data_IF_790749169077
#
_entry.id   IF_790749169077
#
_cell.length_a   1.000
_cell.length_b   1.000
_cell.length_c   1.000
_cell.angle_alpha   90.00
_cell.angle_beta   90.00
_cell.angle_gamma   90.00
#
_symmetry.space_group_name_H-M   'P 1'
#
loop_
_entity.id
_entity.type
_entity.pdbx_description
1 polymer ?
#
# COMPACT_ATOMS: atom_id res chain seq x y z
N UNK A 1 14.64 -5.35 5.20
CA UNK A 1 13.96 -4.49 3.88
C UNK A 1 15.49 -4.45 3.21
N UNK A 2 14.55 -4.43 1.70
CA UNK A 2 16.06 -4.02 0.66
C UNK A 2 16.01 -3.12 0.42
N UNK A 3 17.29 -2.64 -0.33
CA UNK A 3 18.07 -1.55 -0.44
C UNK A 3 17.84 -0.43 -1.85
N UNK A 4 16.65 -0.68 -2.38
CA UNK A 4 16.29 -0.17 -3.60
C UNK A 4 15.04 0.85 -3.42
N UNK A 5 15.37 2.27 -3.80
CA UNK A 5 13.92 3.04 -3.79
C UNK A 5 12.74 2.32 -4.69
N UNK A 6 11.72 2.90 -4.59
CA UNK A 6 10.58 2.65 -5.73
C UNK A 6 9.52 3.57 -5.08
N UNK A 7 9.02 4.38 -6.55
CA UNK A 7 8.22 5.37 -6.83
C UNK A 7 8.15 6.65 -5.93
N UNK A 8 9.55 6.83 -5.90
CA UNK A 8 10.12 8.48 -5.97
C UNK A 8 8.93 9.47 -6.40
N UNK A 9 9.08 9.23 -7.81
CA UNK A 9 8.38 10.51 -8.60
C UNK A 9 6.99 10.02 -9.02
N UNK A 10 6.39 9.20 -8.37
CA UNK A 10 5.02 9.07 -8.59
C UNK A 10 4.15 9.42 -7.03
N UNK A 11 3.83 10.28 -6.97
CA UNK A 11 3.31 11.13 -6.51
C UNK A 11 1.53 10.46 -6.06
N UNK A 12 0.65 9.93 -6.50
CA UNK A 12 0.07 9.48 -6.37
C UNK A 12 0.42 7.85 -5.19
N UNK A 13 1.22 7.00 -5.77
CA UNK A 13 2.25 6.08 -4.73
C UNK A 13 2.41 6.88 -3.06
N UNK A 14 2.83 7.98 -3.51
CA UNK A 14 3.27 8.64 -1.91
C UNK A 14 1.55 8.71 -1.28
N UNK A 15 0.99 9.22 -1.66
CA UNK A 15 -0.48 9.73 -1.51
C UNK A 15 -1.33 7.85 -0.71
N UNK A 16 -1.57 8.56 1.05
CA UNK A 16 -2.21 7.24 1.85
C UNK A 16 -3.89 7.20 1.28
N UNK A 17 -4.27 8.36 0.80
CA UNK A 17 -5.28 7.98 0.20
C UNK A 17 -5.90 8.06 -1.30
N UNK A 18 -5.21 7.55 -1.89
CA UNK A 18 -5.08 7.32 -3.76
C UNK A 18 -6.09 6.38 -3.80
N UNK A 19 -6.16 5.70 -4.66
CA UNK A 19 -6.93 4.48 -5.28
C UNK A 19 -5.48 3.50 -5.82
N UNK A 20 -4.36 4.46 -6.41
CA UNK A 20 -3.58 3.24 -6.71
C UNK A 20 -2.58 2.36 -5.69
N UNK A 21 -3.19 1.07 -5.60
CA UNK A 21 -2.50 0.43 -4.78
C UNK A 21 -0.85 0.31 -5.05
N UNK A 22 -0.24 1.10 -5.55
CA UNK A 22 1.85 0.67 -5.59
C UNK A 22 2.38 1.14 -4.03
N UNK A 23 3.47 -0.07 -3.99
CA UNK A 23 4.11 0.37 -2.37
C UNK A 23 4.73 1.86 -2.84
N UNK A 24 5.44 2.43 -2.04
CA UNK A 24 6.26 3.70 -2.11
C UNK A 24 7.30 3.10 -1.03
N UNK A 25 8.60 3.70 -1.56
CA UNK A 25 9.64 3.27 -0.74
C UNK A 25 10.92 4.75 -1.49
N UNK A 26 10.86 5.74 0.12
CA UNK A 26 11.89 6.86 -0.09
C UNK A 26 13.18 6.56 -0.23
N UNK A 27 14.39 7.26 -0.86
CA UNK A 27 15.67 7.23 -1.08
C UNK A 27 16.37 7.36 0.56
N UNK A 28 15.75 7.83 1.66
CA UNK A 28 15.90 8.00 2.60
C UNK A 28 16.20 7.08 3.84
N UNK A 29 15.54 6.13 3.52
CA UNK A 29 15.40 4.73 4.15
C UNK A 29 16.89 3.71 3.60
N UNK A 30 17.63 4.49 2.50
CA UNK A 30 18.69 3.91 2.13
C UNK A 30 19.71 4.21 3.26
N UNK A 31 19.73 5.27 3.27
CA UNK A 31 20.34 6.27 4.41
C UNK A 31 20.30 6.18 6.14
N UNK A 32 19.76 5.11 6.52
CA UNK A 32 19.32 5.10 8.07
C UNK A 32 20.45 5.54 8.92
N UNK A 33 21.99 4.50 8.25
CA UNK A 33 22.68 4.86 9.42
C UNK A 33 23.11 6.32 9.31
N UNK A 34 23.34 7.18 8.34
CA UNK A 34 23.57 8.57 8.31
C UNK A 34 22.41 9.72 9.17
N UNK A 35 21.27 8.90 9.19
CA UNK A 35 19.97 9.73 9.59
C UNK A 35 20.12 9.92 11.24
N UNK A 36 20.12 11.15 11.63
CA UNK A 36 19.63 11.54 12.94
C UNK A 36 17.83 10.83 13.03
N UNK A 37 17.64 9.67 13.26
CA UNK A 37 16.47 9.50 13.57
C UNK A 37 15.81 9.88 14.78
N UNK A 38 15.36 10.61 15.04
CA UNK A 38 14.08 10.21 16.62
C UNK A 38 13.43 9.76 16.43
N UNK A 39 12.14 9.39 15.81
CA UNK A 39 10.99 8.62 16.00
C UNK A 39 10.52 7.68 14.59
N UNK A 40 9.78 6.85 14.58
CA UNK A 40 9.14 6.36 13.84
C UNK A 40 8.20 5.92 14.19
N UNK A 41 7.10 5.97 13.38
CA UNK A 41 5.48 5.53 13.32
C UNK A 41 4.91 4.95 12.08
N UNK A 42 4.62 3.86 12.86
CA UNK A 42 4.12 2.85 11.94
C UNK A 42 2.27 3.33 12.29
N UNK A 43 1.62 3.65 10.99
CA UNK A 43 0.49 3.67 10.91
C UNK A 43 -0.71 2.76 9.88
N UNK A 44 -1.62 2.19 10.49
CA UNK A 44 -2.20 1.48 9.61
C UNK A 44 -3.83 2.02 9.54
N UNK A 45 -3.81 2.24 8.26
CA UNK A 45 -5.02 2.99 7.56
C UNK A 45 -6.27 2.16 6.89
N UNK A 46 -7.38 2.76 7.44
CA UNK A 46 -8.54 1.61 6.38
C UNK A 46 -9.93 2.78 6.12
N UNK A 47 -10.18 2.68 4.94
CA UNK A 47 -10.97 3.53 4.36
C UNK A 47 -10.50 4.97 4.72
N UNK A 48 -9.44 5.46 4.75
CA UNK A 48 -9.00 6.82 4.69
C UNK A 48 -8.70 7.66 6.03
N UNK A 49 -8.87 6.26 6.93
CA UNK A 49 -8.69 7.05 8.09
C UNK A 49 -7.42 6.11 9.13
N UNK A 50 -6.60 6.71 10.09
CA UNK A 50 -5.98 5.89 10.88
C UNK A 50 -6.75 5.32 12.01
N UNK A 51 -7.03 3.68 11.51
CA UNK A 51 -7.54 2.99 12.72
C UNK A 51 -6.08 2.28 14.10
N UNK A 52 -4.85 2.45 13.42
CA UNK A 52 -3.85 2.17 15.28
C UNK A 52 -2.83 2.91 14.64
N UNK A 53 -2.08 2.77 15.21
CA UNK A 53 -0.31 3.45 15.14
C UNK A 53 0.29 2.84 16.48
N UNK A 54 1.56 2.87 16.27
CA UNK A 54 2.55 2.46 16.94
C UNK A 54 3.92 3.41 16.84
N UNK A 55 4.21 4.08 17.79
CA UNK A 55 5.15 4.85 17.99
C UNK A 55 6.82 4.60 18.30
N UNK A 56 7.83 4.31 18.00
CA UNK A 56 8.90 3.78 18.55
C UNK A 56 10.14 5.12 18.21
N UNK A 57 10.97 4.80 19.53
CA UNK A 57 12.29 5.50 19.27
C UNK A 57 13.03 5.29 18.43
N UNK A 58 13.57 6.06 17.73
CA UNK A 58 14.43 6.11 16.30
C UNK A 58 15.88 6.42 16.55
N UNK A 59 16.25 6.46 17.99
CA UNK A 59 17.71 6.97 18.36
C UNK A 59 18.36 5.60 18.13
N UNK A 60 19.36 5.92 17.69
CA UNK A 60 20.61 5.06 17.61
C UNK A 60 19.88 3.20 17.21
N UNK A 61 18.60 3.55 16.10
CA UNK A 61 18.48 1.95 15.50
C UNK A 61 19.13 1.88 14.20
N UNK A 62 18.91 0.84 13.71
CA UNK A 62 19.12 0.54 11.99
C UNK A 62 17.89 0.18 11.79
N UNK A 63 18.12 0.12 10.43
CA UNK A 63 16.76 -0.25 8.99
C UNK A 63 16.17 -1.52 10.03
N UNK A 64 16.60 -2.58 10.26
CA UNK A 64 15.70 -4.22 10.71
C UNK A 64 15.18 -3.90 12.50
N UNK A 65 15.92 -2.87 12.94
CA UNK A 65 15.91 -3.04 14.69
C UNK A 65 14.88 -1.94 15.42
N UNK A 66 14.30 -0.84 14.25
CA UNK A 66 13.67 0.00 15.46
C UNK A 66 12.38 -0.26 15.38
N UNK A 67 11.72 -1.36 14.83
CA UNK A 67 10.29 -1.60 14.98
C UNK A 67 11.00 -2.65 15.57
N UNK A 68 11.02 -2.39 17.58
CA UNK A 68 11.05 -3.88 18.45
C UNK A 68 10.46 -3.50 19.61
N UNK A 69 9.94 -4.10 20.54
CA UNK A 69 9.05 -4.06 21.72
C UNK A 69 9.75 -2.74 22.73
N UNK A 70 11.15 -2.99 22.95
CA UNK A 70 11.72 -2.49 23.87
C UNK A 70 11.79 -0.77 22.94
N UNK A 71 11.53 -0.62 22.37
CA UNK A 71 11.13 0.76 21.49
C UNK A 71 10.06 1.69 21.61
N UNK A 72 9.16 0.69 21.67
CA UNK A 72 7.99 1.48 21.72
C UNK A 72 7.17 2.72 22.68
N UNK A 73 7.51 3.79 22.20
CA UNK A 73 7.11 4.58 22.89
C UNK A 73 5.35 5.14 23.32
N UNK A 74 4.56 4.80 22.13
CA UNK A 74 3.17 4.47 22.43
C UNK A 74 2.11 3.85 21.15
N UNK A 75 1.24 3.79 21.74
CA UNK A 75 0.64 3.07 20.45
C UNK A 75 -1.28 2.64 20.62
N UNK A 76 -1.67 3.13 19.80
CA UNK A 76 -3.64 2.89 19.82
C UNK A 76 -3.79 2.02 20.32
N UNK A 77 -3.56 0.90 21.46
CA UNK A 77 -3.34 -0.56 22.19
C UNK A 77 -3.37 -0.09 23.31
N UNK A 78 -4.46 -0.60 23.91
CA UNK A 78 -4.91 -0.30 25.58
C UNK A 78 -3.76 -1.61 26.71
N UNK A 79 -3.94 -2.94 25.56
CA UNK A 79 -3.36 -3.97 26.44
C UNK A 79 -1.83 -4.25 25.95
N UNK A 80 -1.54 -3.03 25.08
CA UNK A 80 0.26 -3.43 24.47
C UNK A 80 1.56 -2.34 24.93
N UNK A 81 2.34 -2.62 25.84
CA UNK A 81 3.68 -1.80 26.34
C UNK A 81 4.91 -2.46 26.14
N UNK A 82 5.80 -1.56 26.40
CA UNK A 82 7.41 -2.50 26.63
C UNK A 82 7.63 -3.51 27.39
N UNK A 83 6.42 -3.58 28.63
CA UNK A 83 6.57 -5.02 29.44
C UNK A 83 5.11 -5.76 29.00
N UNK A 84 4.65 -5.78 28.58
CA UNK A 84 3.76 -6.65 27.44
C UNK A 84 4.51 -8.57 27.09
N UNK A 85 3.69 -9.00 27.63
CA UNK A 85 4.62 -10.47 26.80
C UNK A 85 4.43 -11.21 25.75
N UNK A 86 5.19 -11.00 24.58
CA UNK A 86 4.49 -11.12 23.00
C UNK A 86 5.79 -12.30 22.62
N UNK A 87 5.38 -13.22 21.41
CA UNK A 87 6.50 -14.55 21.49
C UNK A 87 7.08 -13.74 20.10
N UNK A 88 6.50 -12.49 19.26
CA UNK A 88 7.20 -11.82 18.06
C UNK A 88 6.61 -10.77 18.29
N UNK A 89 7.81 -9.99 18.41
CA UNK A 89 8.27 -8.09 17.97
C UNK A 89 9.03 -7.64 16.97
N UNK A 90 8.98 -7.83 15.79
CA UNK A 90 9.87 -7.49 14.97
C UNK A 90 9.09 -7.08 13.47
N UNK A 91 10.29 -6.50 12.68
CA UNK A 91 10.28 -6.82 11.15
C UNK A 91 10.03 -7.95 10.24
N UNK A 92 11.36 -8.63 10.91
CA UNK A 92 11.46 -10.03 10.37
C UNK A 92 10.09 -10.72 10.64
N UNK A 93 9.94 -10.71 12.02
CA UNK A 93 8.17 -11.32 12.64
C UNK A 93 8.79 -13.09 12.03
N UNK A 94 7.45 -13.95 12.09
CA UNK A 94 7.93 -14.83 11.98
C UNK A 94 7.99 -15.66 10.23
N UNK A 95 9.41 -16.76 10.26
CA UNK A 95 9.80 -17.13 9.05
C UNK A 95 9.72 -18.48 9.07
N UNK A 96 9.37 -19.11 8.09
CA UNK A 96 9.57 -20.93 8.21
C UNK A 96 9.45 -20.72 6.77
N UNK A 97 10.79 -21.78 6.22
CA UNK A 97 11.04 -22.71 5.34
C UNK A 97 10.37 -23.82 5.48
N UNK A 98 9.41 -24.64 4.66
CA UNK A 98 8.64 -25.73 4.90
C UNK A 98 9.10 -26.96 3.49
N UNK A 99 10.33 -27.34 3.88
CA UNK A 99 11.61 -28.08 3.35
C UNK A 99 10.88 -28.88 1.78
N UNK A 100 9.40 -28.95 1.92
CA UNK A 100 8.94 -30.33 1.56
C UNK A 100 8.20 -29.54 0.28
N UNK A 101 7.43 -28.63 0.45
CA UNK A 101 6.57 -28.09 -0.68
C UNK A 101 6.94 -26.81 -1.32
N UNK A 102 8.24 -26.25 -0.86
CA UNK A 102 8.60 -25.06 -1.36
C UNK A 102 7.76 -23.83 -0.89
N UNK A 103 7.17 -23.78 0.29
CA UNK A 103 6.55 -23.09 0.30
C UNK A 103 7.00 -22.53 1.72
N UNK A 104 6.98 -21.37 1.91
CA UNK A 104 7.71 -20.18 2.79
C UNK A 104 6.69 -19.40 3.52
N UNK A 105 6.00 -19.73 5.01
CA UNK A 105 5.37 -18.81 5.93
C UNK A 105 5.87 -17.24 6.19
N UNK A 106 5.42 -16.04 5.52
CA UNK A 106 6.25 -14.83 6.09
C UNK A 106 4.79 -13.91 6.99
N UNK A 107 4.91 -13.92 8.32
CA UNK A 107 4.31 -12.93 8.91
C UNK A 107 5.92 -11.46 9.32
N UNK A 108 5.53 -10.23 7.99
CA UNK A 108 6.08 -9.58 8.67
C UNK A 108 5.39 -8.56 9.10
N UNK A 109 6.87 -7.39 10.14
CA UNK A 109 5.62 -6.30 11.09
C UNK A 109 5.27 -6.33 11.43
N UNK A 110 5.52 -7.71 12.65
CA UNK A 110 4.58 -8.90 13.09
C UNK A 110 4.85 -8.71 14.68
N UNK A 111 3.56 -8.05 15.51
CA UNK A 111 3.29 -7.92 16.44
C UNK A 111 2.12 -9.01 17.04
N UNK A 112 2.53 -9.71 17.92
CA UNK A 112 1.78 -11.40 18.39
C UNK A 112 2.01 -11.60 19.74
N UNK A 113 1.01 -11.52 20.46
CA UNK A 113 1.02 -12.06 21.62
C UNK A 113 1.19 -13.35 22.30
N UNK A 114 0.56 -14.46 21.67
CA UNK A 114 0.98 -15.84 21.36
C UNK A 114 0.43 -16.79 20.25
N UNK A 115 1.26 -18.32 20.07
CA UNK A 115 0.27 -19.05 19.53
C UNK A 115 -0.44 -20.01 20.16
N UNK A 116 -1.24 -20.02 19.82
CA UNK A 116 -2.57 -21.35 20.57
C UNK A 116 -2.48 -22.10 19.77
N UNK A 117 -2.25 -22.06 17.89
CA UNK A 117 -2.63 -22.63 17.36
C UNK A 117 -3.83 -21.98 16.33
N UNK A 118 -4.08 -22.64 15.41
CA UNK A 118 -4.79 -21.37 14.05
C UNK A 118 -6.05 -20.83 15.04
N UNK A 119 -7.27 -21.74 15.39
CA UNK A 119 -7.97 -20.94 16.24
C UNK A 119 -7.90 -19.88 17.08
N UNK A 120 -6.43 -19.54 17.56
CA UNK A 120 -6.26 -18.91 18.99
C UNK A 120 -4.89 -18.36 19.27
N UNK A 121 -4.50 -18.21 17.89
CA UNK A 121 -3.56 -16.71 17.04
C UNK A 121 -3.79 -15.89 17.74
N UNK A 122 -3.18 -14.93 19.02
CA UNK A 122 -3.71 -13.35 18.94
C UNK A 122 -2.66 -12.76 19.05
N UNK A 123 -3.18 -11.21 17.90
CA UNK A 123 -2.14 -10.07 18.29
C UNK A 123 -2.65 -8.84 17.53
N UNK A 124 -1.23 -8.23 17.34
CA UNK A 124 -1.79 -6.68 17.01
C UNK A 124 -1.69 -6.49 15.30
N UNK A 125 -0.75 -6.74 14.76
CA UNK A 125 -0.61 -6.26 13.19
C UNK A 125 0.26 -7.47 12.67
N UNK A 126 -0.03 -7.78 11.45
CA UNK A 126 0.89 -8.58 10.71
C UNK A 126 1.15 -7.90 9.25
N UNK A 127 2.34 -8.08 8.52
CA UNK A 127 2.16 -8.16 6.84
C UNK A 127 2.28 -9.22 6.40
N UNK A 128 1.19 -9.85 5.73
CA UNK A 128 1.49 -11.16 4.73
C UNK A 128 2.56 -10.64 3.19
N UNK A 129 3.60 -11.33 3.04
CA UNK A 129 3.72 -11.20 2.03
C UNK A 129 3.43 -11.72 0.85
N UNK A 130 3.79 -11.32 -0.03
CA UNK A 130 3.59 -12.45 -1.94
C UNK A 130 4.17 -13.33 -2.01
N UNK A 131 5.27 -13.75 -1.72
CA UNK A 131 5.31 -15.23 -1.37
C UNK A 131 5.29 -15.97 -0.09
N UNK A 132 4.19 -15.43 0.84
CA UNK A 132 4.17 -16.05 2.33
C UNK A 132 3.19 -17.39 1.65
N UNK A 133 3.06 -18.56 1.84
CA UNK A 133 2.30 -19.46 2.35
C UNK A 133 1.51 -19.37 3.65
N UNK A 134 0.10 -18.31 3.54
CA UNK A 134 -0.32 -19.08 4.74
C UNK A 134 -0.78 -20.11 5.12
N UNK A 135 -0.87 -20.27 6.91
CA UNK A 135 -0.97 -21.79 7.36
C UNK A 135 -2.30 -22.30 7.60
N UNK A 136 -2.36 -21.20 8.48
CA UNK A 136 -4.25 -20.92 9.07
C UNK A 136 -5.12 -20.40 7.98
N UNK A 137 -6.25 -20.49 8.14
CA UNK A 137 -7.32 -20.60 6.74
C UNK A 137 -7.39 -19.05 7.16
N UNK A 138 -7.69 -18.60 8.22
CA UNK A 138 -7.71 -17.19 8.14
C UNK A 138 -6.44 -16.39 7.23
N UNK A 139 -5.50 -16.40 6.76
CA UNK A 139 -4.21 -16.23 6.19
C UNK A 139 -4.87 -16.58 5.17
N UNK A 140 -5.46 -17.33 4.38
CA UNK A 140 -5.95 -18.23 3.18
C UNK A 140 -7.28 -17.01 2.55
N UNK A 141 -8.05 -16.96 3.60
CA UNK A 141 -9.62 -16.05 3.15
C UNK A 141 -9.11 -14.54 2.42
N UNK A 142 -7.93 -14.56 1.88
CA UNK A 142 -7.39 -13.17 1.50
C UNK A 142 -6.93 -13.31 0.22
N UNK A 143 -6.39 -14.44 0.19
CA UNK A 143 -6.02 -14.90 -1.93
C UNK A 143 -7.27 -14.72 -2.43
N UNK A 144 -6.65 -13.78 -3.76
CA UNK A 144 -5.24 -13.80 -4.32
C UNK A 144 -4.52 -12.80 -4.28
N UNK A 145 -5.42 -11.75 -2.98
CA UNK A 145 -4.74 -9.93 -2.95
C UNK A 145 -3.49 -9.99 -1.79
N UNK A 146 -2.31 -10.21 -2.43
CA UNK A 146 -1.47 -10.41 -1.57
C UNK A 146 -0.11 -9.40 -2.02
N UNK A 147 0.59 -8.45 -1.51
CA UNK A 147 0.76 -8.18 0.39
C UNK A 147 -0.33 -7.54 0.68
N UNK A 148 -0.69 -8.07 2.17
CA UNK A 148 -2.13 -8.13 2.64
C UNK A 148 -1.32 -7.47 3.89
N UNK A 149 -2.28 -6.84 4.85
CA UNK A 149 -2.10 -6.12 6.41
C UNK A 149 -3.49 -6.85 6.88
N UNK A 150 -3.22 -7.39 7.95
CA UNK A 150 -3.85 -7.72 8.97
C UNK A 150 -3.67 -6.66 10.40
N UNK A 151 -4.95 -6.33 10.59
CA UNK A 151 -4.40 -5.52 12.16
C UNK A 151 -5.75 -5.78 12.82
N UNK A 152 -5.44 -5.50 14.45
CA UNK A 152 -6.73 -5.45 15.31
C UNK A 152 -7.41 -4.67 14.96
N UNK A 153 -8.88 -4.42 14.53
CA UNK A 153 -9.49 -3.67 14.53
C UNK A 153 -10.23 -2.68 16.02
N UNK A 154 -9.82 -3.53 17.13
CA UNK A 154 -10.39 -3.35 18.37
C UNK A 154 -9.11 -2.08 19.08
N UNK A 155 -9.32 -2.17 20.47
CA UNK A 155 -8.22 -0.90 21.16
C UNK A 155 -7.45 -2.33 21.67
N UNK A 156 -7.70 -3.48 21.88
CA UNK A 156 -6.61 -4.55 22.32
C UNK A 156 -6.24 -5.75 21.09
N UNK A 157 -5.38 -6.70 21.47
CA UNK A 157 -5.65 -8.28 20.46
C UNK A 157 -6.51 -8.26 19.71
N UNK A 158 -6.71 -8.73 18.89
CA UNK A 158 -7.44 -9.89 18.26
C UNK A 158 -7.04 -11.10 18.27
N UNK A 159 -8.19 -12.28 18.23
CA UNK A 159 -7.97 -13.57 17.73
C UNK A 159 -8.09 -13.50 16.62
N UNK A 160 -7.11 -14.02 15.43
CA UNK A 160 -7.41 -13.60 13.95
C UNK A 160 -8.09 -14.63 13.52
N UNK A 161 -8.72 -15.91 13.68
CA UNK A 161 -10.04 -16.51 13.59
C UNK A 161 -10.84 -15.83 13.28
N UNK A 162 -11.57 -15.21 15.13
CA UNK A 162 -12.45 -15.17 15.44
C UNK A 162 -13.01 -13.90 14.82
N UNK A 163 -11.77 -13.02 15.31
CA UNK A 163 -12.39 -11.39 15.34
C UNK A 163 -11.69 -11.03 13.25
N UNK A 164 -12.13 -12.14 12.32
CA UNK A 164 -12.58 -11.38 10.89
C UNK A 164 -13.00 -10.38 10.34
N UNK A 165 -14.07 -9.97 11.54
CA UNK A 165 -14.61 -8.10 11.08
C UNK A 165 -13.53 -7.44 11.05
N UNK A 166 -13.91 -6.37 9.91
CA UNK A 166 -13.11 -5.45 9.55
C UNK A 166 -11.29 -5.42 9.69
N UNK A 167 -11.21 -6.45 9.99
CA UNK A 167 -9.41 -6.86 10.30
C UNK A 167 -8.18 -6.53 9.17
N UNK A 168 -9.08 -6.45 7.99
CA UNK A 168 -7.89 -6.63 6.83
C UNK A 168 -7.79 -4.80 6.88
N UNK A 169 -6.42 -4.23 6.37
CA UNK A 169 -6.46 -2.68 6.05
C UNK A 169 -5.75 -2.34 4.83
N UNK A 170 -5.73 -1.13 4.67
CA UNK A 170 -5.29 -0.53 3.00
C UNK A 170 -4.05 -0.15 2.67
N UNK A 171 -3.74 0.59 3.78
CA UNK A 171 -2.33 0.92 3.79
C UNK A 171 -1.75 0.73 5.30
N UNK A 172 -0.51 0.45 5.16
CA UNK A 172 0.70 0.54 6.47
C UNK A 172 1.26 1.35 6.03
N UNK A 173 1.09 2.76 6.77
CA UNK A 173 2.82 3.62 6.50
C UNK A 173 3.66 3.71 7.42
N UNK A 174 4.75 4.04 7.24
CA UNK A 174 5.97 4.13 8.08
C UNK A 174 6.54 5.71 7.95
N UNK A 175 6.08 6.01 8.59
CA UNK A 175 6.92 8.12 9.10
C UNK A 175 8.30 7.54 9.68
N UNK A 176 9.02 8.98 9.46
CA UNK A 176 10.00 9.29 9.98
C UNK A 176 10.57 10.89 10.36
N UNK A 177 10.38 10.51 12.09
CA UNK A 177 10.88 12.24 12.54
C UNK A 177 12.55 12.08 12.17
N UNK A 178 13.10 13.19 11.80
CA UNK A 178 14.48 13.26 12.29
C UNK A 178 14.49 14.60 13.51
N UNK A 179 15.53 13.83 14.19
CA UNK A 179 15.88 14.98 14.88
C UNK A 179 16.25 16.93 14.00
N UNK A 180 16.40 17.80 14.43
CA UNK A 180 16.37 18.91 14.03
C UNK A 180 18.08 19.21 13.66
N UNK A 181 18.63 18.22 11.92
CA UNK A 181 19.64 18.52 11.55
C UNK A 181 19.61 19.96 11.37
N UNK A 182 20.42 20.64 12.02
CA UNK A 182 20.96 22.16 11.43
C UNK A 182 21.69 21.74 9.96
N UNK A 183 20.77 21.92 8.63
CA UNK A 183 21.60 21.67 7.33
C UNK A 183 22.67 22.76 7.29
N UNK A 184 23.83 21.79 7.21
CA UNK A 184 24.25 23.02 7.44
C UNK A 184 25.07 23.93 6.26
N UNK A 185 24.63 25.22 6.71
CA UNK A 185 24.93 26.30 5.43
C UNK A 185 26.12 26.24 5.24
N UNK A 186 26.07 25.72 3.86
CA UNK A 186 27.30 25.56 3.47
C UNK A 186 27.30 27.00 2.98
N UNK A 187 28.13 27.68 3.25
CA UNK A 187 28.25 29.16 3.28
C UNK A 187 29.06 29.58 1.49
N UNK A 188 28.31 29.87 0.87
CA UNK A 188 28.80 29.94 -0.17
C UNK A 188 29.52 29.32 -1.08
N UNK A 189 29.09 28.47 -1.98
CA UNK A 189 28.79 27.74 -3.26
C UNK A 189 29.06 26.58 -3.73
N UNK A 190 28.57 26.44 -4.61
CA UNK A 190 27.37 25.03 -4.94
C UNK A 190 28.16 23.97 -4.71
N UNK A 191 27.77 23.01 -4.03
CA UNK A 191 28.02 21.73 -3.52
C UNK A 191 26.97 20.69 -4.68
N UNK A 192 27.49 20.20 -5.60
CA UNK A 192 26.25 19.20 -5.99
C UNK A 192 26.60 18.28 -5.49
N UNK A 193 25.33 17.68 -4.80
CA UNK A 193 25.46 16.57 -4.44
C UNK A 193 24.80 14.99 -5.11
N UNK A 194 23.69 15.30 -6.21
CA UNK A 194 23.92 14.13 -7.57
C UNK A 194 22.32 15.03 -8.03
N UNK A 195 21.90 14.25 -8.91
CA UNK A 195 21.43 15.24 -9.80
C UNK A 195 19.46 15.08 -9.22
N UNK A 196 19.10 14.72 -8.01
CA UNK A 196 17.96 14.28 -7.54
C UNK A 196 17.59 14.71 -5.93
N UNK A 197 18.60 15.58 -5.45
CA UNK A 197 18.07 15.96 -3.78
C UNK A 197 18.19 17.43 -4.07
N UNK A 198 16.78 17.82 -3.66
CA UNK A 198 16.84 19.48 -3.40
C UNK A 198 16.79 19.51 -1.59
N UNK A 199 17.65 19.61 -0.98
CA UNK A 199 16.72 19.98 0.32
C UNK A 199 16.73 21.42 0.18
N UNK A 200 15.47 21.89 1.23
CA UNK A 200 14.57 22.82 0.92
C UNK A 200 15.19 23.64 1.85
N UNK A 201 16.14 24.93 1.96
CA UNK A 201 16.21 25.97 2.96
C UNK A 201 14.98 26.81 2.80
N UNK A 202 14.12 27.28 3.84
CA UNK A 202 13.01 28.33 3.45
C UNK A 202 13.70 29.73 3.53
N UNK A 203 14.72 30.70 2.45
CA UNK A 203 14.69 31.60 2.67
C UNK A 203 13.63 32.81 3.44
N UNK A 204 14.37 33.19 4.16
CA UNK A 204 13.10 33.91 4.95
C UNK A 204 14.63 35.52 5.63
N UNK A 205 14.58 36.28 4.73
CA UNK A 205 14.67 37.50 5.63
C UNK A 205 16.01 38.23 6.27
N UNK A 206 16.35 39.02 5.25
CA UNK A 206 17.67 39.54 5.52
C UNK A 206 17.57 40.46 7.26
N UNK A 207 18.75 39.93 8.01
CA UNK A 207 19.21 40.39 8.81
C UNK A 207 18.84 41.72 9.53
N UNK A 208 18.30 42.25 10.70
CA UNK A 208 18.20 42.93 12.01
C UNK A 208 18.05 42.40 13.19
N UNK A 209 18.64 42.88 14.14
CA UNK A 209 18.15 42.89 15.36
C UNK A 209 17.11 43.36 16.07
N UNK A 210 16.39 42.74 17.25
CA UNK A 210 15.79 43.22 18.10
C UNK A 210 14.45 42.88 18.18
N UNK A 211 13.88 43.05 19.40
CA UNK A 211 12.44 42.93 20.48
C UNK A 211 11.83 41.88 20.11
N UNK A 212 11.77 41.06 20.80
CA UNK A 212 10.45 40.32 21.62
C UNK A 212 9.10 41.35 21.43
N UNK A 213 7.93 41.00 20.70
CA UNK A 213 6.74 41.51 20.64
C UNK A 213 6.08 40.63 19.91
N UNK A 214 4.91 39.96 20.69
CA UNK A 214 3.52 38.87 20.10
C UNK A 214 3.13 39.63 18.73
N UNK A 215 3.51 38.89 17.68
CA UNK A 215 2.57 39.50 16.46
C UNK A 215 1.96 37.82 16.36
N UNK A 216 0.33 38.37 15.68
CA UNK A 216 -0.58 37.41 15.56
C UNK A 216 -0.03 36.84 14.03
N UNK A 217 -0.75 35.25 14.10
CA UNK A 217 -0.70 35.07 12.51
C UNK A 217 -1.38 36.02 11.48
N UNK A 218 -1.06 36.65 10.93
CA UNK A 218 -1.01 36.78 9.39
C UNK A 218 -1.51 36.43 8.69
N UNK A 219 -2.77 35.58 8.36
CA UNK A 219 -3.18 34.49 7.33
C UNK A 219 -2.71 35.52 5.69
N UNK A 220 -1.54 35.11 5.00
CA UNK A 220 -1.36 35.47 3.94
C UNK A 220 -2.40 34.83 2.85
N UNK A 221 -3.30 35.84 3.23
CA UNK A 221 -4.90 35.50 1.69
C UNK A 221 -3.95 35.78 0.89
N UNK A 222 -3.46 34.57 -0.04
CA UNK A 222 -3.41 35.47 -1.52
C UNK A 222 -4.40 35.53 -2.09
N UNK A 223 -4.36 36.56 -2.98
CA UNK A 223 -5.37 37.12 -3.73
C UNK A 223 -6.26 36.35 -4.28
N UNK A 224 -7.54 36.74 -4.74
CA UNK A 224 -8.72 35.85 -4.89
C UNK A 224 -8.61 35.36 -6.80
N UNK A 225 -8.20 36.76 -6.87
CA UNK A 225 -7.63 36.37 -8.22
C UNK A 225 -6.34 35.43 -9.16
N UNK A 226 -5.68 35.26 -7.91
CA UNK A 226 -4.62 34.07 -7.95
C UNK A 226 -5.14 32.76 -8.22
N UNK A 227 -5.91 32.33 -6.95
CA UNK A 227 -6.56 31.11 -7.21
C UNK A 227 -7.71 30.90 -8.10
N UNK A 228 -8.43 32.07 -8.94
CA UNK A 228 -9.21 31.99 -10.19
C UNK A 228 -8.54 31.50 -11.19
N UNK A 229 -7.41 32.08 -11.60
CA UNK A 229 -6.42 31.57 -12.65
C UNK A 229 -5.92 30.47 -12.38
N UNK A 230 -5.64 30.36 -11.47
CA UNK A 230 -5.02 28.67 -10.72
C UNK A 230 -6.30 27.55 -11.43
N UNK A 231 -7.34 27.90 -10.93
CA UNK A 231 -8.75 27.34 -10.80
C UNK A 231 -9.17 26.73 -12.74
N UNK A 232 -8.51 28.08 -13.06
CA UNK A 232 -9.17 28.13 -14.86
C UNK A 232 -7.70 27.62 -15.55
N UNK A 233 -6.82 27.16 -15.18
CA UNK A 233 -5.52 27.22 -16.00
C UNK A 233 -5.63 25.35 -16.10
N UNK A 234 -6.24 24.72 -15.03
CA UNK A 234 -6.06 23.75 -14.63
C UNK A 234 -7.63 22.74 -15.18
N UNK A 235 -8.89 23.92 -15.08
CA UNK A 235 -9.60 22.99 -16.26
C UNK A 235 -9.65 23.08 -17.26
N UNK A 236 -8.53 23.80 -17.93
CA UNK A 236 -8.27 24.00 -19.14
C UNK A 236 -7.43 23.24 -20.01
N UNK A 237 -6.44 22.89 -19.15
CA UNK A 237 -5.23 21.48 -19.63
C UNK A 237 -6.28 20.42 -19.28
N UNK A 238 -7.26 20.29 -18.41
CA UNK A 238 -8.12 19.00 -18.06
C UNK A 238 -9.34 18.66 -19.03
N UNK A 239 -9.53 19.36 -20.08
CA UNK A 239 -10.70 19.40 -20.88
C UNK A 239 -10.13 18.70 -21.79
N UNK A 240 -10.17 17.24 -21.86
CA UNK A 240 -10.38 16.59 -23.16
C UNK A 240 -11.38 16.99 -24.17
N UNK A 241 -11.05 17.77 -25.29
CA UNK A 241 -11.71 17.85 -26.25
C UNK A 241 -12.22 16.49 -26.87
N UNK A 242 -13.97 16.52 -26.83
CA UNK A 242 -14.08 14.91 -27.53
C UNK A 242 -14.74 15.46 -28.37
N UNK A 243 -13.91 14.95 -29.70
CA UNK A 243 -14.24 14.76 -31.16
C UNK A 243 -12.95 14.71 -32.32
N UNK A 244 -12.00 13.90 -32.20
CA UNK A 244 -11.27 13.63 -33.17
C UNK A 244 -10.41 12.22 -32.78
N UNK A 245 -11.52 10.96 -32.88
CA UNK A 245 -11.18 9.41 -32.93
C UNK A 245 -12.26 9.16 -34.17
N UNK A 246 -11.40 8.83 -35.28
CA UNK A 246 -12.36 8.24 -36.21
C UNK A 246 -12.86 7.14 -35.48
N UNK A 247 -14.45 6.60 -36.84
CA UNK A 247 -15.05 5.26 -36.40
C UNK A 247 -13.75 4.31 -36.36
N UNK A 248 -13.03 4.06 -37.15
CA UNK A 248 -11.77 3.57 -37.79
C UNK A 248 -11.15 2.75 -36.65
N UNK A 249 -10.28 3.67 -35.55
CA UNK A 249 -9.75 3.14 -34.47
C UNK A 249 -10.38 2.37 -33.23
N UNK A 250 -11.70 2.92 -33.45
CA UNK A 250 -12.19 2.33 -32.11
C UNK A 250 -12.40 0.44 -32.27
N UNK A 251 -12.65 -0.01 -33.60
CA UNK A 251 -12.52 -1.17 -33.64
C UNK A 251 -11.23 -1.80 -34.11
N UNK A 252 -10.35 -1.53 -33.49
CA UNK A 252 -9.26 -1.85 -33.20
C UNK A 252 -8.26 -1.92 -32.03
N UNK A 253 -8.95 -1.24 -30.89
CA UNK A 253 -8.89 -1.55 -29.43
C UNK A 253 -10.09 -2.75 -28.81
N UNK A 254 -9.91 -3.74 -29.52
CA UNK A 254 -10.63 -5.10 -28.42
C UNK A 254 -8.72 -5.90 -28.15
N UNK A 255 -8.44 -5.37 -27.03
CA UNK A 255 -7.10 -5.78 -26.29
C UNK A 255 -7.27 -7.77 -26.52
N UNK A 256 -6.73 -8.43 -26.77
CA UNK A 256 -6.90 -9.47 -26.32
C UNK A 256 -7.13 -9.90 -25.14
N UNK A 257 -8.05 -10.42 -24.18
CA UNK A 257 -8.33 -10.81 -22.71
C UNK A 257 -7.97 -12.26 -22.62
N UNK A 258 -6.76 -11.94 -22.12
CA UNK A 258 -6.19 -13.61 -21.63
C UNK A 258 -7.21 -13.90 -20.26
N UNK A 259 -7.97 -13.55 -19.52
CA UNK A 259 -8.25 -13.88 -18.80
C UNK A 259 -9.15 -15.36 -18.49
N UNK A 260 -8.87 -16.40 -18.16
CA UNK A 260 -9.57 -17.94 -18.19
C UNK A 260 -10.81 -17.53 -18.30
N UNK A 261 -11.74 -16.48 -17.35
CA UNK A 261 -12.97 -17.01 -17.27
C UNK A 261 -13.50 -16.36 -18.62
N UNK A 262 -13.13 -15.27 -19.55
CA UNK A 262 -13.37 -14.84 -21.19
C UNK A 262 -13.26 -16.35 -22.28
N UNK A 263 -11.87 -17.03 -21.82
CA UNK A 263 -12.12 -18.09 -23.14
C UNK A 263 -12.67 -19.64 -22.59
N UNK A 264 -13.13 -19.28 -21.27
CA UNK A 264 -14.47 -20.39 -20.72
C UNK A 264 -15.44 -19.50 -21.37
N UNK A 265 -16.05 -18.76 -21.01
CA UNK A 265 -17.22 -18.18 -21.73
C UNK A 265 -17.40 -18.40 -23.63
N UNK A 266 -16.27 -17.92 -23.93
CA UNK A 266 -15.93 -18.06 -25.58
C UNK A 266 -16.33 -19.29 -25.84
N UNK A 267 -15.36 -20.37 -25.23
CA UNK A 267 -15.24 -21.92 -25.40
C UNK A 267 -17.19 -22.85 -25.40
N UNK A 268 -17.60 -21.88 -24.05
CA UNK A 268 -18.91 -22.41 -23.67
C UNK A 268 -19.64 -22.01 -24.47
N UNK A 269 -19.91 -20.98 -25.26
CA UNK A 269 -20.81 -20.13 -26.37
C UNK A 269 -20.90 -20.99 -27.38
N UNK A 270 -19.98 -21.32 -28.30
CA UNK A 270 -19.00 -22.19 -29.31
C UNK A 270 -19.90 -23.46 -29.19
N UNK A 271 -19.55 -23.96 -28.22
CA UNK A 271 -20.54 -25.50 -28.04
C UNK A 271 -22.02 -25.33 -28.05
N UNK A 272 -22.40 -24.46 -27.51
CA UNK A 272 -23.87 -24.43 -27.31
C UNK A 272 -24.35 -24.49 -28.72
N UNK A 273 -24.22 -23.08 -29.31
CA UNK A 273 -24.13 -22.81 -30.78
C UNK A 273 -24.24 -23.99 -31.92
N UNK A 274 -23.15 -24.63 -31.64
CA UNK A 274 -22.75 -25.66 -32.32
C UNK A 274 -23.47 -26.98 -32.33
N UNK A 275 -23.78 -27.20 -30.59
CA UNK A 275 -24.88 -28.34 -30.59
C UNK A 275 -25.95 -27.87 -30.77
N UNK A 276 -26.71 -26.91 -30.52
CA UNK A 276 -28.25 -26.41 -31.41
C UNK A 276 -28.33 -26.87 -32.51
N UNK A 277 -27.18 -25.79 -33.48
CA UNK A 277 -27.10 -25.89 -35.15
C UNK A 277 -27.03 -27.55 -35.91
N UNK A 278 -26.09 -28.45 -35.08
CA UNK A 278 -26.02 -29.91 -35.01
C UNK A 278 -27.67 -30.69 -35.34
N UNK A 279 -28.38 -30.13 -33.94
CA UNK A 279 -29.69 -30.98 -33.54
C UNK A 279 -30.37 -30.49 -34.83
N UNK A 280 -30.71 -29.46 -34.95
CA UNK A 280 -31.53 -28.63 -36.20
C UNK A 280 -31.45 -29.44 -37.71
N UNK A 281 -29.68 -29.71 -37.89
CA UNK A 281 -29.28 -30.46 -39.54
C UNK A 281 -29.75 -31.83 -38.72
N UNK A 282 -29.27 -32.58 -37.96
CA UNK A 282 -29.62 -34.16 -38.08
C UNK A 282 -31.13 -34.33 -37.53
N UNK A 283 -32.37 -33.22 -37.42
CA UNK A 283 -33.77 -33.33 -37.35
C UNK A 283 -34.19 -33.21 -38.63
N UNK A 284 -33.84 -32.52 -39.70
CA UNK A 284 -33.65 -32.41 -41.11
C UNK A 284 -32.86 -33.19 -41.53
N UNK A 285 -31.65 -34.12 -41.18
CA UNK A 285 -31.65 -35.54 -41.90
C UNK A 285 -32.30 -36.53 -41.90
N UNK A 286 -32.99 -36.57 -40.58
CA UNK A 286 -33.68 -38.13 -40.34
C UNK A 286 -34.98 -37.70 -41.38
N UNK A 287 -35.75 -36.23 -41.44
CA UNK A 287 -37.02 -36.18 -42.04
C UNK A 287 -36.68 -36.71 -43.96
N UNK A 288 -35.67 -36.11 -44.14
CA UNK A 288 -35.13 -36.64 -45.39
C UNK A 288 -35.26 -37.79 -45.62
N UNK A 289 -34.20 -39.05 -44.52
CA UNK A 289 -34.25 -40.38 -44.58
C UNK A 289 -35.34 -40.83 -44.84
N UNK A 290 -36.58 -40.44 -43.76
CA UNK A 290 -37.61 -40.99 -43.91
C UNK A 290 -38.87 -40.55 -44.88
N UNK A 291 -38.39 -39.80 -45.55
CA UNK A 291 -39.02 -39.31 -47.22
C UNK A 291 -38.85 -40.10 -48.34
N UNK A 292 -37.48 -41.02 -47.86
CA UNK A 292 -36.70 -41.90 -49.03
C UNK A 292 -37.19 -43.42 -48.95
N UNK A 293 -38.04 -43.60 -47.76
CA UNK A 293 -38.43 -44.95 -47.29
C UNK A 293 -40.12 -45.09 -47.43
N UNK A 294 -40.73 -44.18 -48.32
CA UNK A 294 -42.19 -44.01 -48.66
C UNK A 294 -41.78 -44.17 -50.50
#
# INVERSE_FOLDING_TARGET
MGTGTLNMDNSAAQSLITPIKQHFKSDFINHWDALQIDQVRVSVYKNGTERAFFLFNGVGSSKTNWFSQSRLLNTSYTDLGQSTTTNYFSINGHTRNLSNLQTHFFRRFFINAKYGGCCCDTGWVFVSDIHSYGVCDWEHLYLPQKPFIIFSPKSTRSQYSNDSNDILADTLAIFVKLDSYECPVVQSSPVQLNENTYCYVPQNISSEPNTVTKMAVEHTTMAESVLQDKVTKLKQELTVTPKSTKKYLRSIVSAPDERYSSRALGILGGVIISGVVSFFVFLDIIRCLSRDTQ
#
